data_IF_165482659239
#
_entry.id   IF_165482659239
#
_cell.length_a   1.000
_cell.length_b   1.000
_cell.length_c   1.000
_cell.angle_alpha   90.00
_cell.angle_beta   90.00
_cell.angle_gamma   90.00
#
_symmetry.space_group_name_H-M   'P 1'
#
loop_
_entity.id
_entity.type
_entity.pdbx_description
1 polymer ?
#
# COMPACT_ATOMS: atom_id res chain seq x y z
N UNK A 1 -15.78 -32.82 -28.31
CA UNK A 1 -16.83 -32.59 -27.07
C UNK A 1 -16.01 -30.86 -27.00
N UNK A 2 -17.15 -30.18 -27.28
CA UNK A 2 -16.70 -28.34 -26.50
C UNK A 2 -17.23 -28.33 -25.70
N UNK A 3 -15.71 -28.34 -24.35
CA UNK A 3 -16.42 -28.36 -22.99
C UNK A 3 -16.38 -26.75 -23.28
N UNK A 4 -17.62 -26.96 -22.65
CA UNK A 4 -18.36 -24.67 -22.30
C UNK A 4 -17.34 -24.64 -20.96
N UNK A 5 -16.63 -23.53 -21.30
CA UNK A 5 -15.60 -23.37 -20.19
C UNK A 5 -17.33 -22.45 -19.53
N UNK A 6 -17.26 -23.02 -17.92
CA UNK A 6 -17.57 -22.54 -17.26
C UNK A 6 -18.02 -20.93 -17.32
N UNK A 7 -19.23 -20.26 -17.41
CA UNK A 7 -19.44 -18.93 -17.59
C UNK A 7 -18.40 -18.27 -16.27
N UNK A 8 -18.43 -18.83 -15.38
CA UNK A 8 -17.75 -17.98 -13.98
C UNK A 8 -16.40 -17.67 -13.95
N UNK A 9 -15.43 -18.88 -14.56
CA UNK A 9 -13.82 -18.49 -14.91
C UNK A 9 -14.15 -17.70 -15.60
N UNK A 10 -14.50 -17.37 -16.96
CA UNK A 10 -14.71 -16.82 -18.21
C UNK A 10 -14.89 -15.11 -18.15
N UNK A 11 -15.76 -14.76 -17.17
CA UNK A 11 -16.42 -13.39 -16.70
C UNK A 11 -15.18 -12.88 -15.18
N UNK A 12 -14.93 -14.13 -14.50
CA UNK A 12 -14.64 -13.72 -12.69
C UNK A 12 -13.00 -14.09 -12.88
N UNK A 13 -12.80 -14.49 -13.91
CA UNK A 13 -11.65 -15.10 -13.61
C UNK A 13 -10.91 -16.41 -12.50
N UNK A 14 -9.95 -16.19 -11.94
CA UNK A 14 -9.65 -16.74 -10.60
C UNK A 14 -10.85 -17.13 -9.62
N UNK A 15 -11.66 -15.86 -9.48
CA UNK A 15 -11.85 -15.56 -8.15
C UNK A 15 -13.55 -16.51 -8.17
N UNK A 16 -13.63 -17.29 -6.82
CA UNK A 16 -14.42 -18.28 -6.33
C UNK A 16 -14.47 -17.60 -4.97
N UNK A 17 -15.86 -18.38 -4.69
CA UNK A 17 -16.47 -18.01 -3.22
C UNK A 17 -15.23 -17.92 -1.84
N UNK A 18 -14.55 -19.43 -2.14
CA UNK A 18 -13.76 -18.96 -1.12
C UNK A 18 -12.93 -18.08 -1.06
N UNK A 19 -12.85 -16.91 -2.22
CA UNK A 19 -11.29 -16.03 -1.80
C UNK A 19 -12.52 -15.13 -1.24
N UNK A 20 -13.66 -15.05 -0.51
CA UNK A 20 -14.27 -14.30 0.48
C UNK A 20 -14.10 -14.45 1.91
N UNK A 21 -13.74 -13.77 2.99
CA UNK A 21 -13.49 -14.31 4.22
C UNK A 21 -14.56 -14.90 4.95
N UNK A 22 -15.36 -14.34 4.39
CA UNK A 22 -17.06 -14.16 5.20
C UNK A 22 -17.66 -15.77 4.98
N UNK A 23 -17.29 -16.23 3.88
CA UNK A 23 -17.77 -17.86 3.36
C UNK A 23 -16.42 -18.99 3.99
N UNK A 24 -15.33 -18.28 3.93
CA UNK A 24 -14.29 -19.18 4.62
C UNK A 24 -14.98 -19.29 6.37
N UNK A 25 -15.25 -18.23 6.73
CA UNK A 25 -15.26 -18.16 8.42
C UNK A 25 -17.13 -19.25 8.22
N UNK A 26 -17.49 -18.86 7.59
CA UNK A 26 -19.28 -19.44 7.60
C UNK A 26 -18.99 -21.55 7.33
N UNK A 27 -18.14 -21.68 6.24
CA UNK A 27 -17.71 -23.29 6.08
C UNK A 27 -16.81 -23.67 7.02
N UNK A 28 -15.87 -22.93 7.82
CA UNK A 28 -14.87 -23.56 8.52
C UNK A 28 -14.47 -23.11 9.58
N UNK A 29 -15.53 -22.61 10.98
CA UNK A 29 -15.62 -21.53 11.49
C UNK A 29 -14.46 -21.50 12.53
N UNK A 30 -12.64 -21.52 12.11
CA UNK A 30 -11.69 -21.44 12.89
C UNK A 30 -11.85 -20.23 13.47
N UNK A 31 -11.04 -19.70 14.39
CA UNK A 31 -10.71 -18.38 15.64
C UNK A 31 -9.87 -17.64 14.76
N UNK A 32 -8.94 -18.49 13.41
CA UNK A 32 -8.43 -17.62 12.57
C UNK A 32 -9.36 -17.13 11.55
N UNK A 33 -10.58 -17.98 11.06
CA UNK A 33 -10.89 -17.64 9.83
C UNK A 33 -11.89 -16.48 10.73
N UNK A 34 -12.93 -16.45 11.67
CA UNK A 34 -13.40 -15.43 12.21
C UNK A 34 -12.76 -14.02 12.70
N UNK A 35 -11.48 -14.29 12.52
CA UNK A 35 -11.17 -13.00 13.01
C UNK A 35 -10.63 -11.91 11.44
N UNK A 36 -10.20 -13.31 10.40
CA UNK A 36 -10.39 -12.63 9.15
C UNK A 36 -11.30 -11.67 8.57
N UNK A 37 -12.56 -12.85 8.67
CA UNK A 37 -13.95 -11.97 8.85
C UNK A 37 -14.29 -11.04 9.09
N UNK A 38 -13.81 -10.90 10.32
CA UNK A 38 -14.20 -9.77 11.15
C UNK A 38 -13.29 -8.60 10.98
N UNK A 39 -12.21 -9.04 10.29
CA UNK A 39 -11.08 -7.54 10.00
C UNK A 39 -12.23 -7.05 8.81
N UNK A 40 -12.09 -8.29 7.67
CA UNK A 40 -12.87 -7.84 6.51
C UNK A 40 -14.72 -7.23 6.58
N UNK A 41 -15.41 -7.38 7.59
CA UNK A 41 -16.38 -7.04 7.94
C UNK A 41 -16.30 -5.41 8.18
N UNK A 42 -15.16 -5.21 8.96
CA UNK A 42 -14.92 -4.17 9.77
C UNK A 42 -14.81 -2.92 9.01
N UNK A 43 -13.71 -3.51 7.46
CA UNK A 43 -13.37 -2.32 6.36
C UNK A 43 -14.88 -2.11 5.73
N UNK A 44 -15.59 -3.04 5.51
CA UNK A 44 -16.79 -3.60 4.52
C UNK A 44 -18.17 -2.09 5.07
N UNK A 45 -18.25 -2.49 6.41
CA UNK A 45 -19.04 -2.03 6.74
C UNK A 45 -18.66 -0.68 7.28
N UNK A 46 -17.15 0.10 7.68
CA UNK A 46 -16.76 0.94 7.59
C UNK A 46 -16.96 1.85 6.40
N UNK A 47 -16.82 1.18 5.30
CA UNK A 47 -17.06 1.51 3.90
C UNK A 47 -18.45 2.26 3.57
N UNK A 48 -18.98 1.67 4.22
CA UNK A 48 -20.87 1.52 3.90
C UNK A 48 -20.98 2.82 5.03
N UNK A 49 -20.83 3.10 6.23
CA UNK A 49 -21.16 3.94 7.38
C UNK A 49 -20.84 5.27 6.51
N UNK A 50 -19.38 5.00 6.29
CA UNK A 50 -18.42 6.42 5.23
C UNK A 50 -19.59 7.14 4.35
N UNK A 51 -20.23 6.33 3.34
CA UNK A 51 -20.30 6.83 2.12
C UNK A 51 -22.23 6.94 2.35
N UNK A 52 -22.77 6.42 3.21
CA UNK A 52 -24.14 6.91 4.12
C UNK A 52 -23.86 7.87 4.76
N UNK A 53 -23.29 8.34 5.50
CA UNK A 53 -22.55 9.64 6.27
C UNK A 53 -22.43 10.74 5.50
N UNK A 54 -22.31 11.00 4.42
CA UNK A 54 -21.29 11.45 3.12
C UNK A 54 -22.62 11.72 2.52
N UNK A 55 -23.63 10.75 2.38
CA UNK A 55 -24.73 10.93 1.55
C UNK A 55 -26.02 11.66 2.27
N UNK A 56 -26.15 11.41 3.65
CA UNK A 56 -26.82 12.06 4.62
C UNK A 56 -26.40 13.60 5.16
N UNK A 57 -25.31 14.09 5.09
CA UNK A 57 -24.65 15.13 5.31
C UNK A 57 -24.67 16.11 3.62
N UNK A 58 -24.87 15.23 2.92
CA UNK A 58 -24.80 15.73 1.32
C UNK A 58 -23.39 16.68 0.92
N UNK A 59 -22.48 16.17 1.42
CA UNK A 59 -20.96 16.56 1.22
C UNK A 59 -20.66 15.96 -0.15
N UNK A 60 -20.76 14.96 -0.90
CA UNK A 60 -20.37 14.28 -2.19
C UNK A 60 -19.68 15.59 -2.94
N UNK A 61 -20.46 16.42 -3.41
CA UNK A 61 -19.82 17.78 -3.82
C UNK A 61 -18.73 18.16 -3.56
N UNK A 62 -18.90 18.61 -2.20
CA UNK A 62 -17.73 19.31 -1.35
C UNK A 62 -16.43 18.70 -1.53
N UNK A 63 -16.66 16.69 -1.16
CA UNK A 63 -15.43 16.13 -1.16
C UNK A 63 -14.42 15.92 -2.52
N UNK A 64 -15.18 16.14 -3.58
CA UNK A 64 -14.76 15.85 -4.79
C UNK A 64 -14.27 17.04 -5.35
N UNK A 65 -14.89 18.49 -5.11
CA UNK A 65 -14.56 19.76 -5.74
C UNK A 65 -13.33 20.32 -4.70
N UNK A 66 -13.62 20.25 -3.39
CA UNK A 66 -12.56 20.36 -2.76
C UNK A 66 -10.95 19.84 -1.95
N UNK A 67 -11.70 18.48 -2.16
CA UNK A 67 -10.44 17.56 -1.55
C UNK A 67 -10.06 16.43 -2.59
N UNK A 68 -10.73 15.65 -3.18
CA UNK A 68 -10.09 14.53 -4.39
C UNK A 68 -9.69 15.59 -5.33
N UNK A 69 -9.78 16.41 -5.97
CA UNK A 69 -9.22 17.29 -6.99
C UNK A 69 -8.43 18.20 -7.25
N UNK A 70 -8.23 18.80 -5.70
CA UNK A 70 -7.36 19.68 -4.99
C UNK A 70 -5.86 19.49 -5.57
N UNK A 71 -5.45 20.44 -6.02
CA UNK A 71 -3.83 20.16 -6.29
C UNK A 71 -2.92 21.21 -5.60
N UNK A 72 -3.90 21.90 -4.56
CA UNK A 72 -3.31 22.85 -3.15
C UNK A 72 -2.33 21.41 -2.88
N UNK A 73 -0.84 21.69 -2.25
CA UNK A 73 -0.15 21.08 -1.65
C UNK A 73 -0.09 20.81 -0.03
N UNK A 74 -1.37 21.79 0.22
CA UNK A 74 -1.91 21.78 2.14
C UNK A 74 -2.84 20.82 2.08
N UNK A 75 -3.54 20.74 0.97
CA UNK A 75 -4.70 19.84 1.17
C UNK A 75 -4.29 17.83 0.48
N UNK A 76 -3.27 18.34 -0.42
CA UNK A 76 -2.74 16.97 -0.58
C UNK A 76 -1.68 16.42 0.39
N UNK A 77 -1.31 17.02 1.05
CA UNK A 77 -0.49 16.52 2.43
C UNK A 77 -0.93 16.06 3.77
N UNK A 78 -2.38 16.66 3.58
CA UNK A 78 -3.41 16.65 4.76
C UNK A 78 -4.23 15.39 4.31
N UNK A 79 -4.52 14.46 3.09
CA UNK A 79 -4.86 13.60 2.66
C UNK A 79 -3.62 12.50 2.59
N UNK A 80 -2.46 12.71 2.28
CA UNK A 80 -1.51 11.79 2.84
C UNK A 80 -1.72 11.52 3.94
N UNK A 81 -1.66 12.46 5.38
CA UNK A 81 -1.72 12.02 6.05
C UNK A 81 -2.81 11.28 7.16
N UNK A 82 -3.67 11.41 6.18
CA UNK A 82 -5.16 11.03 6.76
C UNK A 82 -5.16 9.50 6.08
N UNK A 83 -4.27 9.00 5.10
CA UNK A 83 -4.43 7.88 4.40
C UNK A 83 -3.07 7.19 5.35
N UNK A 84 -2.38 7.43 5.95
CA UNK A 84 -1.26 6.77 6.75
C UNK A 84 -1.70 6.48 8.29
N UNK A 85 -3.02 7.48 8.80
CA UNK A 85 -3.20 7.14 9.65
C UNK A 85 -4.49 6.01 9.82
N UNK A 86 -5.32 6.24 8.60
CA UNK A 86 -5.80 4.91 8.73
C UNK A 86 -5.32 3.56 8.11
N UNK A 87 -4.12 3.28 7.76
CA UNK A 87 -2.95 2.39 7.78
C UNK A 87 -2.19 2.11 9.01
N UNK A 88 -1.87 3.23 9.78
CA UNK A 88 -1.35 2.65 11.24
C UNK A 88 -2.31 1.84 11.43
N UNK A 89 -3.86 2.30 12.19
CA UNK A 89 -4.87 1.74 12.63
C UNK A 89 -5.02 0.43 12.33
N UNK A 90 -4.92 -0.14 11.03
CA UNK A 90 -4.75 -1.30 10.31
C UNK A 90 -3.11 -1.77 11.36
N UNK A 91 -2.77 -1.35 10.39
CA UNK A 91 -0.83 -1.86 11.32
C UNK A 91 -1.31 -2.16 12.68
N UNK A 92 -1.53 -1.29 13.42
CA UNK A 92 -1.42 -1.90 14.87
C UNK A 92 -2.22 -2.44 15.22
N UNK A 93 -3.28 -2.86 14.68
CA UNK A 93 -4.53 -4.14 14.93
C UNK A 93 -3.40 -5.28 14.78
N UNK A 94 -2.89 -5.46 13.86
CA UNK A 94 -1.68 -6.53 13.36
C UNK A 94 -0.86 -6.71 14.30
N UNK A 95 -0.25 -5.37 14.36
CA UNK A 95 0.65 -5.64 15.17
C UNK A 95 0.28 -6.40 17.16
N UNK A 96 -0.53 -5.78 17.64
CA UNK A 96 -0.92 -6.23 18.80
C UNK A 96 -1.98 -8.42 18.43
N UNK A 97 -2.09 -8.32 17.19
CA UNK A 97 -2.54 -9.59 17.33
C UNK A 97 -1.44 -11.07 17.02
N UNK A 98 -0.81 -10.16 16.61
CA UNK A 98 0.96 -10.94 16.37
C UNK A 98 1.77 -11.08 17.93
N UNK A 99 1.56 -10.24 18.52
CA UNK A 99 1.95 -10.18 19.97
C UNK A 99 1.46 -10.95 20.90
N UNK A 100 -0.14 -10.76 20.46
CA UNK A 100 -0.39 -11.80 21.32
C UNK A 100 -1.18 -13.69 20.84
N UNK A 101 -0.69 -13.57 19.91
CA UNK A 101 -0.38 -15.23 19.24
C UNK A 101 1.11 -15.41 19.92
N UNK A 102 2.23 -14.98 19.63
CA UNK A 102 3.20 -15.01 20.43
C UNK A 102 3.11 -15.40 21.99
N UNK A 103 2.87 -14.47 22.35
CA UNK A 103 2.74 -14.70 24.20
C UNK A 103 1.40 -16.00 24.33
N UNK A 104 0.34 -16.20 24.03
CA UNK A 104 -0.02 -17.59 24.29
C UNK A 104 0.48 -18.63 23.50
N UNK A 105 1.11 -18.93 22.09
CA UNK A 105 1.90 -19.91 21.43
C UNK A 105 2.72 -20.49 22.76
N UNK A 106 3.32 -20.06 23.64
CA UNK A 106 4.17 -20.55 24.62
C UNK A 106 3.28 -21.64 24.93
N UNK A 107 4.21 -23.10 24.81
CA UNK A 107 3.40 -24.06 24.93
C UNK A 107 1.92 -24.64 24.54
N UNK A 108 1.26 -24.29 23.35
CA UNK A 108 0.21 -24.45 23.03
C UNK A 108 0.59 -23.36 21.61
N UNK A 109 -0.67 -24.38 20.58
CA UNK A 109 -0.75 -24.22 19.00
C UNK A 109 -0.82 -22.31 18.91
N UNK A 110 -1.83 -21.69 20.49
CA UNK A 110 -2.27 -20.73 20.14
C UNK A 110 -3.95 -20.54 19.00
N UNK A 111 -4.13 -19.19 18.52
CA UNK A 111 -5.29 -18.50 18.06
C UNK A 111 -4.90 -18.54 16.40
N UNK A 112 -4.17 -18.15 16.61
CA UNK A 112 -3.64 -18.07 14.99
C UNK A 112 -3.45 -19.24 14.20
N UNK A 113 -3.60 -19.73 12.77
CA UNK A 113 -2.81 -20.28 12.52
C UNK A 113 -1.41 -20.05 11.25
N UNK A 114 -0.58 -21.15 11.10
CA UNK A 114 0.87 -20.25 10.83
C UNK A 114 0.57 -19.29 9.36
N UNK A 115 0.13 -20.11 8.56
CA UNK A 115 -0.39 -18.67 7.41
C UNK A 115 -0.78 -17.49 7.43
N UNK A 116 -1.77 -17.42 8.42
CA UNK A 116 -2.29 -16.12 8.95
C UNK A 116 -1.93 -15.15 9.50
N UNK A 117 -0.67 -15.90 10.26
CA UNK A 117 0.10 -15.30 11.05
C UNK A 117 1.24 -14.80 10.23
N UNK A 118 1.57 -15.64 8.99
CA UNK A 118 2.54 -15.26 8.31
C UNK A 118 2.05 -13.98 7.06
N UNK A 119 0.63 -13.91 7.12
CA UNK A 119 -0.18 -12.85 6.23
C UNK A 119 -0.34 -11.65 7.20
N UNK A 120 -0.51 -11.65 8.40
CA UNK A 120 -0.58 -10.38 9.17
C UNK A 120 1.06 -10.04 9.33
N UNK A 121 2.28 -10.69 9.53
CA UNK A 121 3.69 -10.28 9.63
C UNK A 121 4.15 -9.82 8.09
N UNK A 122 3.69 -10.64 7.03
CA UNK A 122 3.64 -9.47 5.50
C UNK A 122 3.40 -8.24 5.69
N UNK A 123 1.87 -8.09 5.79
CA UNK A 123 0.83 -7.28 5.66
C UNK A 123 1.33 -6.61 6.61
N UNK A 124 1.44 -5.86 7.61
CA UNK A 124 2.18 -5.71 9.01
C UNK A 124 3.31 -4.62 8.48
N UNK A 125 4.39 -5.15 7.78
CA UNK A 125 5.60 -4.56 7.83
C UNK A 125 5.49 -4.03 6.05
N UNK A 126 4.82 -4.14 5.46
CA UNK A 126 4.70 -3.67 4.14
C UNK A 126 4.04 -2.18 4.63
N UNK A 127 2.66 -2.43 5.25
CA UNK A 127 2.26 -1.34 5.85
C UNK A 127 3.02 -0.33 6.46
N UNK A 128 3.21 -0.77 7.07
CA UNK A 128 4.15 0.05 7.89
C UNK A 128 5.22 1.38 7.37
N UNK A 129 5.75 0.29 6.33
CA UNK A 129 7.52 1.03 5.61
C UNK A 129 6.43 1.62 4.56
N UNK A 130 6.03 1.07 3.78
CA UNK A 130 5.47 1.85 2.66
C UNK A 130 3.77 2.63 2.38
N UNK A 131 3.06 2.10 3.39
CA UNK A 131 1.99 3.23 4.02
C UNK A 131 1.32 3.86 4.52
N UNK A 132 2.33 3.67 5.60
CA UNK A 132 2.08 4.67 6.73
C UNK A 132 3.75 5.34 6.57
N UNK A 133 4.73 4.75 7.17
CA UNK A 133 6.01 5.95 7.23
C UNK A 133 6.35 6.84 6.25
N UNK A 134 6.07 6.34 4.80
CA UNK A 134 6.23 7.13 3.30
C UNK A 134 5.38 7.88 3.49
N UNK A 135 3.87 7.21 3.42
CA UNK A 135 2.52 8.82 3.17
C UNK A 135 3.08 10.21 4.36
N UNK A 136 2.52 9.34 6.00
CA UNK A 136 2.82 10.30 7.07
C UNK A 136 4.31 11.55 6.57
N UNK A 137 5.15 11.27 6.26
CA UNK A 137 6.45 11.89 5.93
C UNK A 137 6.42 12.83 4.87
N UNK A 138 6.05 11.75 3.17
CA UNK A 138 5.25 12.67 2.19
C UNK A 138 4.66 13.64 2.21
N UNK A 139 3.50 13.57 3.70
CA UNK A 139 2.15 14.31 3.85
C UNK A 139 2.95 15.96 4.49
N UNK A 140 4.09 15.33 5.08
CA UNK A 140 4.18 16.61 6.09
C UNK A 140 5.05 17.52 5.60
N UNK A 141 6.00 16.87 4.46
CA UNK A 141 6.78 17.37 3.15
C UNK A 141 6.14 18.41 3.09
N UNK A 142 5.01 17.49 2.03
CA UNK A 142 3.75 18.56 1.02
C UNK A 142 2.85 19.75 1.46
N UNK A 143 2.90 19.35 2.77
CA UNK A 143 2.60 20.85 4.09
C UNK A 143 3.12 21.66 3.87
N UNK A 144 4.23 21.23 4.52
CA UNK A 144 5.49 22.43 4.95
C UNK A 144 6.65 22.93 4.63
N UNK A 145 7.00 21.89 3.77
CA UNK A 145 8.08 22.54 3.23
C UNK A 145 7.92 23.59 1.89
N UNK A 146 6.78 23.53 1.12
CA UNK A 146 6.65 25.13 0.63
C UNK A 146 6.45 26.44 1.13
N UNK A 147 6.12 26.23 2.01
CA UNK A 147 5.74 26.96 3.50
C UNK A 147 7.12 28.05 3.46
N UNK A 148 8.34 26.88 4.11
CA UNK A 148 9.46 26.67 4.86
C UNK A 148 10.15 28.23 3.98
N UNK A 149 9.92 27.28 2.38
CA UNK A 149 11.08 27.76 1.60
C UNK A 149 10.69 29.40 0.65
N UNK A 150 9.50 29.74 0.97
CA UNK A 150 8.46 30.64 0.29
C UNK A 150 8.01 30.16 -0.94
N UNK A 151 7.57 29.56 -0.88
CA UNK A 151 7.02 28.66 -2.66
C UNK A 151 5.32 28.78 -2.47
N UNK A 152 4.78 29.32 -2.92
CA UNK A 152 3.61 29.25 -3.72
C UNK A 152 2.86 27.47 -3.22
N UNK A 153 3.54 26.79 -4.51
CA UNK A 153 3.00 25.77 -4.17
C UNK A 153 4.30 24.65 -4.72
N UNK A 154 4.19 23.35 -5.07
CA UNK A 154 5.30 23.06 -5.68
C UNK A 154 5.40 22.70 -6.88
N UNK A 155 6.53 22.25 -7.29
CA UNK A 155 6.61 22.59 -8.49
C UNK A 155 5.90 22.00 -9.79
N UNK A 156 5.65 20.83 -9.49
CA UNK A 156 4.20 20.32 -10.59
C UNK A 156 3.18 19.71 -9.87
N UNK A 157 1.88 20.79 -9.61
CA UNK A 157 0.91 20.39 -8.53
C UNK A 157 0.01 19.41 -9.24
N UNK A 158 0.26 18.85 -10.70
CA UNK A 158 -0.53 17.98 -10.92
C UNK A 158 0.04 16.61 -10.74
N UNK A 159 1.59 16.16 -10.89
CA UNK A 159 2.02 15.59 -10.76
C UNK A 159 1.85 15.13 -8.84
N UNK A 160 1.87 16.20 -8.63
CA UNK A 160 1.59 15.97 -6.67
C UNK A 160 0.65 15.23 -6.48
N UNK A 161 -0.96 15.15 -6.92
CA UNK A 161 -2.29 14.71 -6.88
C UNK A 161 -2.13 13.44 -7.55
N UNK A 162 -1.23 12.75 -8.67
CA UNK A 162 -1.05 11.45 -8.92
C UNK A 162 -0.32 10.97 -8.51
N UNK A 163 0.83 11.80 -7.62
CA UNK A 163 1.57 10.47 -6.94
C UNK A 163 0.75 10.59 -5.68
N UNK A 164 -0.48 10.82 -4.92
CA UNK A 164 -0.84 10.96 -3.84
C UNK A 164 -1.75 9.60 -4.62
N UNK A 165 -2.80 9.96 -5.62
CA UNK A 165 -3.44 8.67 -5.98
C UNK A 165 -2.93 7.17 -6.26
N UNK A 166 -1.63 7.59 -6.67
CA UNK A 166 -1.08 6.15 -6.99
C UNK A 166 -0.60 5.63 -5.21
N UNK A 167 -0.05 6.00 -4.71
CA UNK A 167 -0.04 5.79 -2.72
C UNK A 167 -1.45 5.30 -2.99
N UNK A 168 -2.54 6.42 -2.55
CA UNK A 168 -4.27 5.61 -2.56
C UNK A 168 -4.26 4.54 -3.14
N UNK A 169 -4.28 4.10 -4.38
CA UNK A 169 -4.57 3.23 -4.96
C UNK A 169 -3.92 1.81 -4.53
N UNK A 170 -2.21 1.86 -4.29
CA UNK A 170 -1.54 1.44 -3.89
C UNK A 170 -1.94 0.15 -2.61
N UNK A 171 -2.59 1.49 -1.38
CA UNK A 171 -3.15 1.24 -0.28
C UNK A 171 -4.24 0.47 -0.49
N UNK A 172 -5.16 0.92 -1.33
CA UNK A 172 -6.10 0.31 -1.33
C UNK A 172 -5.78 -1.33 -1.92
N UNK A 173 -5.98 -1.20 -2.71
CA UNK A 173 -5.06 -2.74 -3.11
C UNK A 173 -4.76 -3.79 -2.08
N UNK A 174 -3.62 -3.04 -1.09
CA UNK A 174 -3.32 -3.98 0.27
C UNK A 174 -4.70 -4.33 1.03
N UNK A 175 -5.59 -3.29 1.32
CA UNK A 175 -6.93 -3.27 1.98
C UNK A 175 -7.68 -4.09 1.38
N UNK A 176 -8.06 -4.23 -0.29
CA UNK A 176 -9.17 -5.04 -0.75
C UNK A 176 -8.41 -6.38 -0.42
N UNK A 177 -6.77 -6.84 -0.14
CA UNK A 177 -6.74 -7.96 -0.21
C UNK A 177 -7.26 -9.08 1.56
N UNK A 178 -7.99 -7.73 2.20
CA UNK A 178 -8.40 -8.22 3.84
C UNK A 178 -9.95 -8.71 3.06
N UNK A 179 -10.36 -8.56 2.50
CA UNK A 179 -11.73 -8.85 1.66
C UNK A 179 -12.12 -9.66 0.45
N UNK A 180 -10.92 -9.74 -0.54
CA UNK A 180 -11.01 -10.69 -1.45
C UNK A 180 -9.35 -11.50 -1.60
N UNK A 181 -9.72 -12.55 -1.93
CA UNK A 181 -8.01 -13.44 -1.20
C UNK A 181 -7.63 -14.11 -0.34
N UNK A 182 -6.57 -13.15 -0.34
CA UNK A 182 -5.35 -13.57 0.95
C UNK A 182 -4.36 -12.88 0.76
N UNK A 183 -3.34 -12.28 1.72
CA UNK A 183 -1.92 -11.42 1.63
C UNK A 183 -0.97 -12.46 1.49
N UNK A 184 -0.05 -12.31 0.84
CA UNK A 184 1.50 -12.47 1.08
C UNK A 184 1.64 -13.50 2.23
N UNK A 185 2.20 -14.18 2.16
CA UNK A 185 3.01 -14.95 3.59
C UNK A 185 4.28 -14.57 3.48
N UNK A 186 4.94 -14.89 2.11
CA UNK A 186 6.52 -14.07 2.05
C UNK A 186 7.14 -13.33 2.60
N UNK A 187 6.95 -12.59 3.71
CA UNK A 187 7.01 -11.55 4.42
C UNK A 187 7.55 -9.89 3.26
N UNK A 188 7.85 -8.95 4.15
CA UNK A 188 7.52 -7.74 4.01
C UNK A 188 8.87 -7.34 2.69
N UNK A 189 10.20 -8.13 2.77
CA UNK A 189 10.76 -8.47 2.02
C UNK A 189 10.83 -9.37 0.70
N UNK A 190 9.64 -10.12 0.63
CA UNK A 190 9.54 -10.56 -0.28
C UNK A 190 10.26 -11.66 -1.09
N UNK A 191 10.89 -12.44 -0.41
CA UNK A 191 12.34 -13.11 -0.89
C UNK A 191 12.05 -14.56 -2.09
N UNK A 192 12.61 -13.78 -3.35
CA UNK A 192 12.25 -14.60 -4.53
C UNK A 192 11.87 -16.40 -4.52
N UNK A 193 12.90 -16.97 -3.81
CA UNK A 193 13.04 -18.61 -3.69
C UNK A 193 11.35 -19.01 -2.83
N UNK A 194 10.69 -17.92 -2.16
CA UNK A 194 9.60 -18.42 -1.75
C UNK A 194 8.46 -17.58 -2.23
N UNK A 195 8.54 -16.38 -2.91
CA UNK A 195 7.43 -16.16 -3.42
C UNK A 195 7.40 -16.28 -4.88
N UNK A 196 8.17 -17.23 -5.46
CA UNK A 196 7.92 -17.61 -6.74
C UNK A 196 6.25 -18.36 -6.76
N UNK A 197 5.80 -18.77 -7.79
CA UNK A 197 5.03 -19.56 -7.99
C UNK A 197 4.28 -21.46 -7.77
N UNK A 198 5.95 -21.78 -7.45
CA UNK A 198 6.00 -23.05 -6.96
C UNK A 198 5.94 -23.22 -5.95
N UNK A 199 6.37 -22.12 -4.77
CA UNK A 199 6.01 -22.38 -3.42
C UNK A 199 4.84 -21.34 -2.81
N UNK A 200 4.64 -20.05 -3.24
CA UNK A 200 3.41 -19.75 -3.54
C UNK A 200 2.35 -19.25 -4.37
N UNK A 201 1.86 -20.58 -4.91
CA UNK A 201 0.70 -20.64 -5.65
C UNK A 201 -0.83 -19.37 -5.73
N UNK A 202 -0.85 -18.89 -4.71
CA UNK A 202 -1.70 -18.26 -4.28
C UNK A 202 -1.69 -16.44 -4.90
N UNK A 203 -2.92 -15.71 -5.07
CA UNK A 203 -3.15 -14.52 -5.59
C UNK A 203 -2.21 -13.32 -4.46
N UNK A 204 -1.64 -13.82 -3.05
CA UNK A 204 -1.13 -12.64 -2.02
C UNK A 204 0.06 -12.24 -2.42
N UNK A 205 0.79 -12.75 -2.99
CA UNK A 205 2.27 -12.38 -3.89
C UNK A 205 1.65 -11.46 -4.72
N UNK A 206 1.14 -11.61 -5.68
CA UNK A 206 0.38 -10.74 -6.32
C UNK A 206 -0.29 -9.52 -5.92
N UNK A 207 -1.22 -8.86 -4.96
CA UNK A 207 -0.93 -8.33 -4.06
C UNK A 207 -0.02 -7.08 -3.80
N UNK A 208 0.94 -7.84 -3.10
CA UNK A 208 2.14 -7.50 -3.16
C UNK A 208 2.95 -6.33 -3.89
N UNK A 209 3.27 -7.28 -5.01
CA UNK A 209 3.71 -7.00 -6.69
C UNK A 209 3.00 -5.65 -6.64
N UNK A 210 1.62 -5.34 -6.96
CA UNK A 210 1.18 -4.49 -7.61
C UNK A 210 1.07 -3.36 -6.58
N UNK A 211 0.52 -3.62 -5.20
CA UNK A 211 0.85 -2.30 -4.26
C UNK A 211 1.90 -1.63 -4.32
N UNK A 212 3.20 -2.41 -4.13
CA UNK A 212 4.60 -2.22 -3.77
C UNK A 212 5.19 -1.47 -5.17
N UNK A 213 4.65 -1.73 -6.56
CA UNK A 213 4.74 -1.36 -7.48
C UNK A 213 4.36 0.37 -7.49
N UNK A 214 3.13 0.51 -7.52
CA UNK A 214 2.20 1.61 -7.46
C UNK A 214 2.86 2.29 -6.17
N UNK A 215 2.58 2.07 -5.39
CA UNK A 215 3.59 2.76 -4.20
C UNK A 215 5.04 3.82 -4.43
N UNK A 216 5.49 2.60 -5.28
CA UNK A 216 7.20 3.29 -5.60
C UNK A 216 7.31 4.28 -6.68
N UNK A 217 5.79 4.24 -7.76
CA UNK A 217 6.14 4.66 -9.03
C UNK A 217 5.09 6.12 -8.12
N UNK A 218 4.19 6.24 -7.56
CA UNK A 218 4.20 7.03 -6.78
C UNK A 218 5.06 8.07 -5.72
N UNK A 219 5.73 7.55 -5.30
CA UNK A 219 6.85 7.72 -4.37
C UNK A 219 8.27 8.57 -5.29
N UNK A 220 8.52 7.88 -6.50
CA UNK A 220 9.47 8.28 -6.95
C UNK A 220 8.75 10.02 -8.04
N UNK A 221 7.94 9.74 -7.81
CA UNK A 221 7.14 11.00 -9.08
C UNK A 221 7.04 12.10 -7.92
N UNK A 222 6.93 11.95 -6.68
CA UNK A 222 6.74 12.61 -5.05
C UNK A 222 8.75 13.09 -4.66
N UNK A 223 9.09 12.27 -4.96
CA UNK A 223 10.76 12.63 -4.70
C UNK A 223 11.41 13.73 -5.77
N UNK A 224 10.94 13.57 -7.25
CA UNK A 224 11.15 14.41 -8.37
C UNK A 224 10.69 16.19 -8.30
N UNK A 225 9.11 16.15 -7.42
CA UNK A 225 8.73 17.17 -7.59
C UNK A 225 9.07 17.83 -6.40
N UNK A 226 9.46 17.42 -5.35
CA UNK A 226 10.09 17.77 -4.31
C UNK A 226 11.61 18.13 -4.34
N UNK A 227 12.08 17.71 -5.20
CA UNK A 227 13.61 17.68 -5.28
C UNK A 227 13.55 19.11 -6.32
N UNK A 228 12.94 19.47 -7.32
CA UNK A 228 12.70 19.99 -8.15
C UNK A 228 11.92 21.37 -7.60
N UNK A 229 11.31 21.19 -6.57
CA UNK A 229 10.61 22.34 -6.06
C UNK A 229 11.49 23.17 -5.41
N UNK A 230 12.37 22.49 -4.55
CA UNK A 230 13.44 23.00 -3.70
C UNK A 230 14.64 23.22 -4.59
N UNK A 231 14.97 22.85 -5.54
CA UNK A 231 16.10 23.53 -6.58
C UNK A 231 15.63 24.70 -6.83
N UNK A 232 14.61 25.03 -7.57
CA UNK A 232 13.45 25.83 -8.34
C UNK A 232 12.92 26.85 -7.92
N UNK A 233 11.94 26.62 -6.77
CA UNK A 233 11.02 27.37 -6.44
C UNK A 233 11.60 28.27 -4.89
N UNK A 234 12.55 28.24 -4.70
CA UNK A 234 13.12 29.02 -3.08
C UNK A 234 12.51 30.43 -3.64
N UNK A 235 12.47 30.88 -2.37
CA UNK A 235 12.13 32.18 -1.88
C UNK A 235 13.79 33.14 -2.77
N UNK A 236 13.40 34.51 -3.47
CA UNK A 236 14.83 35.04 -3.82
C UNK A 236 15.65 35.41 -2.66
N UNK A 237 17.05 35.19 -2.69
CA UNK A 237 17.96 35.52 -1.99
C UNK A 237 18.55 34.12 -1.06
N UNK A 238 17.74 33.03 -1.01
CA UNK A 238 17.59 31.93 -0.06
C UNK A 238 18.86 30.56 -0.79
N UNK A 239 19.93 30.98 -0.24
CA UNK A 239 20.95 30.34 -0.82
C UNK A 239 20.61 28.77 0.01
N UNK A 240 21.19 27.43 -0.34
CA UNK A 240 21.00 26.40 0.30
C UNK A 240 21.19 26.42 1.77
N UNK A 241 22.71 26.37 2.14
CA UNK A 241 23.10 26.45 3.51
C UNK A 241 22.17 27.52 4.47
N UNK A 242 21.42 28.09 3.80
CA UNK A 242 20.36 28.98 5.02
C UNK A 242 18.64 28.63 4.79
N UNK A 243 18.53 27.30 4.22
CA UNK A 243 17.44 26.72 4.55
C UNK A 243 17.12 26.11 5.65
N UNK A 244 16.13 26.22 6.42
CA UNK A 244 15.72 25.51 7.33
C UNK A 244 16.10 23.88 7.70
N UNK A 245 16.46 23.17 8.50
CA UNK A 245 17.19 22.08 9.07
C UNK A 245 15.90 20.97 8.12
N UNK A 246 14.95 21.41 8.25
CA UNK A 246 13.45 20.18 7.80
C UNK A 246 13.45 20.39 6.06
N UNK A 247 13.89 21.40 5.63
CA UNK A 247 13.77 21.87 3.99
C UNK A 247 14.79 20.82 3.52
N UNK A 248 15.98 20.76 4.16
CA UNK A 248 17.85 20.16 3.81
C UNK A 248 16.99 18.90 4.10
N UNK A 249 16.37 17.93 4.88
CA UNK A 249 15.98 16.45 5.07
C UNK A 249 15.22 16.29 4.30
N UNK A 250 14.36 17.19 4.17
CA UNK A 250 13.55 16.83 2.38
C UNK A 250 14.32 16.82 1.72
N UNK A 251 15.05 17.81 1.01
CA UNK A 251 15.60 17.82 -0.26
C UNK A 251 16.49 15.67 -0.09
N UNK A 252 17.08 15.94 1.07
CA UNK A 252 18.10 14.55 0.92
C UNK A 252 17.12 13.58 0.33
N UNK A 253 16.02 13.77 1.30
CA UNK A 253 15.38 12.49 1.29
C UNK A 253 14.54 11.93 -0.20
N UNK A 254 13.92 13.25 -1.07
CA UNK A 254 13.63 13.02 -2.16
C UNK A 254 14.61 12.76 -3.33
N UNK A 255 15.53 13.28 -2.49
CA UNK A 255 16.69 12.38 -3.90
C UNK A 255 17.19 11.42 -3.54
N UNK A 256 16.91 10.51 -2.17
CA UNK A 256 17.16 8.86 -2.03
C UNK A 256 15.99 8.41 -2.68
N UNK A 257 14.33 9.13 -2.77
CA UNK A 257 13.50 8.58 -3.83
C UNK A 257 13.49 8.31 -4.66
N UNK A 258 14.19 9.41 -5.51
CA UNK A 258 14.31 9.46 -7.13
C UNK A 258 15.46 8.35 -7.70
N UNK A 259 16.44 7.69 -6.56
CA UNK A 259 17.25 6.42 -6.74
C UNK A 259 16.75 5.22 -6.25
N UNK A 260 16.30 5.37 -4.98
CA UNK A 260 16.09 4.12 -4.37
C UNK A 260 14.61 3.44 -4.78
N UNK A 261 13.49 4.25 -5.29
CA UNK A 261 12.23 3.51 -5.94
C UNK A 261 12.39 3.42 -7.11
N UNK A 262 12.97 3.71 -7.93
CA UNK A 262 12.79 2.87 -9.61
C UNK A 262 13.68 1.49 -9.29
N UNK A 263 14.57 1.24 -8.79
CA UNK A 263 15.13 -0.09 -8.85
C UNK A 263 14.13 -1.25 -7.99
N UNK A 264 13.08 -0.77 -6.79
CA UNK A 264 12.60 -1.25 -6.50
C UNK A 264 10.88 -2.08 -7.32
N UNK A 265 11.01 -0.80 -7.86
CA UNK A 265 10.11 -0.90 -9.44
C UNK A 265 10.09 -2.07 -9.96
N UNK A 266 11.63 -2.22 -10.63
CA UNK A 266 11.74 -2.62 -11.52
C UNK A 266 11.80 -4.36 -10.94
N UNK A 267 12.41 -4.50 -9.89
CA UNK A 267 12.77 -5.73 -8.83
C UNK A 267 11.19 -6.43 -8.69
N UNK A 268 10.11 -5.82 -8.69
CA UNK A 268 8.56 -5.80 -8.20
C UNK A 268 7.56 -6.43 -9.95
N UNK A 269 8.32 -5.62 -11.15
CA UNK A 269 8.13 -5.97 -12.23
C UNK A 269 8.89 -7.35 -13.02
N UNK A 270 10.41 -7.86 -12.28
CA UNK A 270 10.96 -8.43 -12.64
C UNK A 270 10.22 -9.89 -12.09
N UNK A 271 9.51 -9.68 -10.78
CA UNK A 271 9.52 -10.70 -9.88
C UNK A 271 8.14 -11.43 -10.54
N UNK A 272 7.21 -10.16 -10.99
CA UNK A 272 5.71 -10.39 -11.56
C UNK A 272 5.95 -11.19 -12.81
N UNK A 273 7.09 -11.08 -13.92
CA UNK A 273 7.25 -11.75 -14.99
C UNK A 273 7.78 -12.94 -14.50
N UNK A 274 8.66 -13.35 -13.81
CA UNK A 274 8.45 -14.89 -13.68
C UNK A 274 7.25 -15.18 -13.28
N UNK A 275 6.38 -14.82 -12.33
CA UNK A 275 5.01 -15.48 -11.98
C UNK A 275 3.91 -15.75 -13.17
N UNK A 276 4.05 -14.87 -13.74
CA UNK A 276 2.99 -14.22 -15.01
C UNK A 276 3.51 -14.77 -16.65
N UNK A 277 4.88 -14.66 -16.81
CA UNK A 277 5.41 -14.96 -18.13
C UNK A 277 6.15 -16.34 -18.08
N UNK A 278 6.54 -16.33 -17.07
CA UNK A 278 7.59 -17.77 -17.24
C UNK A 278 9.01 -17.28 -17.47
N UNK A 279 9.47 -15.74 -17.19
CA UNK A 279 10.85 -15.33 -16.63
C UNK A 279 11.87 -16.44 -15.79
N UNK A 280 12.62 -15.99 -15.61
CA UNK A 280 13.52 -16.85 -14.94
C UNK A 280 14.43 -15.81 -14.49
N UNK A 281 14.08 -14.84 -13.79
CA UNK A 281 15.61 -13.82 -12.85
C UNK A 281 15.54 -14.18 -11.83
N UNK A 282 14.73 -14.82 -10.88
CA UNK A 282 15.21 -15.73 -9.77
C UNK A 282 14.69 -17.08 -9.63
N UNK A 283 14.16 -17.90 -10.54
CA UNK A 283 13.98 -19.16 -10.48
C UNK A 283 15.16 -20.09 -9.97
N UNK A 284 14.70 -21.01 -8.90
CA UNK A 284 15.95 -21.68 -8.74
C UNK A 284 16.48 -23.05 -10.13
N UNK A 285 15.72 -23.21 -10.67
CA UNK A 285 16.17 -23.40 -12.18
C UNK A 285 16.45 -22.83 -13.68
N UNK A 286 16.64 -23.39 -14.41
CA UNK A 286 16.87 -22.40 -15.40
C UNK A 286 17.83 -21.15 -15.75
N UNK A 287 18.59 -20.61 -14.57
CA UNK A 287 19.35 -20.11 -14.54
C UNK A 287 19.15 -18.94 -13.61
N UNK A 288 18.07 -19.02 -13.10
CA UNK A 288 17.81 -17.77 -12.21
C UNK A 288 18.89 -17.61 -11.19
N UNK A 289 18.61 -16.38 -10.48
CA UNK A 289 20.05 -15.90 -9.30
C UNK A 289 18.79 -14.98 -8.22
#
# INVERSE_FOLDING_TARGET
MTVSVPLWPAVLGRFGWQDLPFVRAWENPTISEIIGAFAGALVVVGAVVVAALLTRYGKWRYLWTEWLTSLDHKKIGIMYIVVAFVMLSRALVEAVLMRMQQAVAIENPGFLTPDHFGQLFSTHGSIMIFFMAMPFLTGMINYVLPLQIGARDMAFPWANSIALWLTIGAAGLMMASLVVGEFSTGGWSAYPPYTERAFSPGVGVDYWIWAVTLGSIGSTMAGINIACTVYKLRAPGMRFMRMQMFAWTSLCTSILMIFAMPPLTVATLLLALDRYLGFHFFTNDLGGN
#
